data_IF_007100234799
#
_entry.id   IF_007100234799
#
_cell.length_a   1.000
_cell.length_b   1.000
_cell.length_c   1.000
_cell.angle_alpha   90.00
_cell.angle_beta   90.00
_cell.angle_gamma   90.00
#
_symmetry.space_group_name_H-M   'P 1'
#
loop_
_entity.id
_entity.type
_entity.pdbx_description
1 polymer ?
#
# COMPACT_ATOMS: atom_id res chain seq x y z
N UNK A 1 1.61 7.36 30.47
CA UNK A 1 2.55 5.99 29.99
C UNK A 1 1.67 4.80 30.53
N UNK A 2 1.29 4.10 29.25
CA UNK A 2 0.40 3.12 29.48
C UNK A 2 1.66 1.84 29.72
N UNK A 3 0.61 1.55 30.73
CA UNK A 3 1.89 0.29 31.69
C UNK A 3 1.58 -0.96 30.78
N UNK A 4 2.19 -0.71 29.50
CA UNK A 4 2.03 -2.58 28.40
C UNK A 4 3.15 -3.21 29.10
N UNK A 5 4.03 -3.49 30.07
CA UNK A 5 4.97 -4.24 30.63
C UNK A 5 4.24 -4.99 30.94
N UNK A 6 3.14 -5.42 31.50
CA UNK A 6 2.13 -6.42 32.24
C UNK A 6 1.60 -6.92 31.60
N UNK A 7 1.51 -6.71 30.05
CA UNK A 7 -0.05 -7.22 29.15
C UNK A 7 0.46 -8.54 28.30
N UNK A 8 -0.24 -9.03 28.70
CA UNK A 8 0.30 -10.38 27.42
C UNK A 8 -1.01 -10.05 26.05
N UNK A 9 -0.08 -9.41 25.37
CA UNK A 9 -1.30 -8.82 23.86
C UNK A 9 -1.87 -9.91 23.00
N UNK A 10 -3.29 -9.68 22.91
CA UNK A 10 -3.63 -10.50 21.28
C UNK A 10 -2.83 -9.97 20.26
N UNK A 11 -2.11 -11.04 19.54
CA UNK A 11 -1.13 -10.54 18.72
C UNK A 11 -1.82 -10.74 17.61
N UNK A 12 -2.17 -10.12 16.66
CA UNK A 12 -2.21 -10.45 14.82
C UNK A 12 -1.53 -10.75 13.93
N UNK A 13 -1.23 -11.15 12.94
CA UNK A 13 -0.26 -11.41 12.62
C UNK A 13 -0.92 -11.39 10.42
N UNK A 14 -0.88 -9.66 10.16
CA UNK A 14 -1.42 -10.03 8.81
C UNK A 14 -0.31 -10.23 7.18
N UNK A 15 -0.58 -11.55 6.53
CA UNK A 15 -0.08 -11.50 5.53
C UNK A 15 -0.30 -11.50 4.49
N UNK A 16 -0.40 -10.38 3.14
CA UNK A 16 -0.72 -10.28 2.02
C UNK A 16 0.01 -11.15 1.16
N UNK A 17 -0.69 -11.92 0.36
CA UNK A 17 -0.33 -13.22 -0.32
C UNK A 17 -0.73 -12.84 -1.63
N UNK A 18 0.36 -13.07 -2.81
CA UNK A 18 -0.24 -12.91 -4.45
C UNK A 18 0.52 -14.28 -5.28
N UNK A 19 0.12 -15.79 -5.35
CA UNK A 19 0.86 -17.03 -6.26
C UNK A 19 1.87 -16.88 -5.30
N UNK A 20 1.61 -17.08 -4.02
CA UNK A 20 2.74 -18.04 -3.20
C UNK A 20 2.15 -19.23 -2.76
N UNK A 21 1.80 -19.74 -3.23
CA UNK A 21 1.75 -21.07 -3.27
C UNK A 21 2.69 -22.28 -2.58
N UNK A 22 3.89 -21.91 -2.98
CA UNK A 22 4.81 -22.47 -2.62
C UNK A 22 5.56 -22.36 -1.52
N UNK A 23 5.25 -21.06 -0.98
CA UNK A 23 6.05 -20.40 0.21
C UNK A 23 4.93 -20.03 1.56
N UNK A 24 3.39 -19.83 1.69
CA UNK A 24 2.75 -19.72 2.18
C UNK A 24 2.73 -20.63 3.79
N UNK A 25 2.60 -21.72 2.93
CA UNK A 25 2.13 -22.65 4.20
C UNK A 25 3.65 -22.74 5.14
N UNK A 26 5.11 -22.85 4.66
CA UNK A 26 5.87 -22.43 5.62
C UNK A 26 5.92 -21.48 5.84
N UNK A 27 5.52 -20.22 5.58
CA UNK A 27 5.78 -18.87 5.95
C UNK A 27 4.38 -19.34 7.41
N UNK A 28 3.44 -19.32 7.45
CA UNK A 28 2.36 -19.62 8.41
C UNK A 28 2.96 -20.07 8.99
N UNK A 29 3.40 -21.59 8.91
CA UNK A 29 3.67 -22.00 10.47
C UNK A 29 4.76 -21.93 11.18
N UNK A 30 5.78 -21.17 10.41
CA UNK A 30 7.05 -20.73 11.11
C UNK A 30 6.62 -19.10 11.76
N UNK A 31 5.77 -18.20 11.40
CA UNK A 31 4.69 -17.22 12.21
C UNK A 31 4.46 -17.92 13.78
N UNK A 32 3.34 -18.78 13.27
CA UNK A 32 2.79 -19.50 14.15
C UNK A 32 3.53 -20.26 15.73
N UNK A 33 4.95 -20.86 15.30
CA UNK A 33 5.94 -20.99 16.04
C UNK A 33 6.41 -20.48 16.98
N UNK A 34 6.58 -18.88 16.71
CA UNK A 34 6.94 -17.57 17.16
C UNK A 34 5.99 -16.97 18.07
N UNK A 35 5.13 -16.88 17.40
CA UNK A 35 3.68 -16.43 17.87
C UNK A 35 3.34 -17.32 19.58
N UNK A 36 3.33 -18.14 19.12
CA UNK A 36 2.90 -19.41 20.91
C UNK A 36 4.03 -19.16 21.68
N UNK A 37 5.23 -18.47 21.41
CA UNK A 37 6.63 -18.18 22.32
C UNK A 37 6.26 -16.75 23.00
N UNK A 38 5.38 -15.74 22.05
CA UNK A 38 5.52 -14.78 22.55
C UNK A 38 4.05 -13.81 23.33
N UNK A 39 3.04 -14.90 22.81
CA UNK A 39 1.78 -14.23 23.51
C UNK A 39 0.36 -15.75 23.44
N UNK A 40 -0.05 -16.06 24.95
CA UNK A 40 -1.17 -16.99 24.77
C UNK A 40 -2.68 -17.05 24.05
N UNK A 41 -2.66 -15.48 23.17
CA UNK A 41 -3.76 -15.22 22.14
C UNK A 41 -3.24 -14.64 21.21
N UNK A 42 -3.08 -15.16 19.85
CA UNK A 42 -2.90 -15.16 18.75
C UNK A 42 -3.25 -15.58 18.10
N UNK A 43 -3.75 -14.39 16.52
CA UNK A 43 -4.17 -15.47 15.32
C UNK A 43 -3.13 -14.69 13.81
N UNK A 44 -3.37 -15.57 13.10
CA UNK A 44 -2.89 -15.24 11.64
C UNK A 44 -3.96 -14.69 10.00
N UNK A 45 -4.37 -13.65 9.86
CA UNK A 45 -4.71 -13.23 8.70
C UNK A 45 -4.09 -13.61 7.75
N UNK A 46 -4.38 -14.14 6.58
CA UNK A 46 -3.72 -14.37 4.90
C UNK A 46 -4.77 -14.09 4.44
N UNK A 47 -4.52 -12.79 3.84
CA UNK A 47 -4.80 -11.78 2.54
C UNK A 47 -4.76 -12.62 0.87
N UNK A 48 -5.08 -13.22 0.22
CA UNK A 48 -5.02 -14.23 -0.84
C UNK A 48 -5.90 -12.71 -1.62
N UNK A 49 -4.95 -11.93 -2.71
CA UNK A 49 -5.04 -11.44 -3.39
C UNK A 49 -5.47 -11.49 -5.19
N UNK A 50 -6.37 -12.44 -4.90
CA UNK A 50 -6.73 -13.29 -5.89
C UNK A 50 -6.23 -14.07 -7.00
N UNK A 51 -5.03 -14.93 -5.99
CA UNK A 51 -4.42 -15.57 -6.53
C UNK A 51 -5.07 -16.70 -7.60
N UNK A 52 -4.18 -16.78 -8.58
CA UNK A 52 -4.31 -17.85 -9.83
C UNK A 52 -3.66 -19.16 -9.50
N UNK A 53 -2.78 -19.00 -8.96
CA UNK A 53 -2.17 -20.62 -8.15
C UNK A 53 -3.15 -20.65 -7.19
N UNK A 54 -2.67 -22.34 -6.51
CA UNK A 54 -3.22 -23.09 -5.34
C UNK A 54 -3.37 -22.33 -4.00
N UNK A 55 -2.29 -20.70 -3.71
CA UNK A 55 -2.30 -20.37 -2.89
C UNK A 55 -3.52 -20.54 -1.76
N UNK A 56 -4.78 -19.68 -2.30
CA UNK A 56 -6.45 -19.82 -1.47
C UNK A 56 -6.31 -21.72 -0.68
N UNK A 57 -6.04 -22.78 -1.62
CA UNK A 57 -6.42 -23.74 -0.74
C UNK A 57 -5.29 -24.45 -0.30
N UNK A 58 -4.13 -23.85 -0.62
CA UNK A 58 -3.04 -23.69 0.99
C UNK A 58 -3.69 -23.52 2.33
N UNK A 59 -3.64 -22.24 2.09
CA UNK A 59 -4.19 -22.12 3.01
C UNK A 59 -5.53 -22.18 3.48
N UNK A 60 -6.30 -22.79 3.09
CA UNK A 60 -7.46 -23.25 3.61
C UNK A 60 -7.27 -24.93 4.37
N UNK A 61 -6.10 -25.63 3.68
CA UNK A 61 -5.74 -26.77 4.26
C UNK A 61 -4.74 -26.90 5.23
N UNK A 62 -4.44 -25.65 5.70
CA UNK A 62 -3.35 -25.68 6.82
C UNK A 62 -4.51 -26.19 7.97
N UNK A 63 -3.60 -26.77 9.15
CA UNK A 63 -3.96 -26.91 10.68
C UNK A 63 -4.37 -25.88 10.89
N UNK A 64 -5.89 -26.64 11.61
CA UNK A 64 -6.44 -25.73 12.32
C UNK A 64 -6.08 -25.25 14.02
N UNK A 65 -4.72 -26.17 14.26
CA UNK A 65 -4.37 -24.95 15.47
C UNK A 65 -3.22 -23.88 14.91
N UNK A 66 -3.08 -23.74 13.34
CA UNK A 66 -2.38 -22.82 13.29
C UNK A 66 -3.32 -21.14 13.18
N UNK A 67 -4.28 -21.04 13.34
CA UNK A 67 -5.34 -20.23 13.92
C UNK A 67 -5.49 -18.92 12.83
N UNK A 68 -5.21 -19.43 11.52
CA UNK A 68 -5.39 -19.03 10.33
C UNK A 68 -6.51 -18.71 9.82
N UNK A 69 -7.04 -17.14 9.26
CA UNK A 69 -8.16 -16.80 8.33
C UNK A 69 -7.66 -16.58 7.75
N UNK A 70 -8.43 -17.16 6.29
CA UNK A 70 -8.26 -16.64 4.70
C UNK A 70 -9.50 -15.86 4.46
N UNK A 71 -9.03 -14.62 3.99
CA UNK A 71 -9.95 -13.44 3.54
C UNK A 71 -9.05 -13.69 1.51
N UNK A 72 -9.91 -13.76 1.02
CA UNK A 72 -9.73 -14.35 -0.78
C UNK A 72 -10.42 -13.19 -1.91
N UNK A 73 -9.64 -12.00 -2.29
CA UNK A 73 -10.17 -11.25 -3.20
C UNK A 73 -10.88 -12.20 -4.25
N UNK A 74 -11.56 -11.43 -5.15
CA UNK A 74 -12.33 -11.49 -6.38
C UNK A 74 -11.55 -11.42 -7.27
N UNK A 75 -10.37 -10.62 -7.60
CA UNK A 75 -9.35 -10.76 -8.32
C UNK A 75 -7.81 -9.88 -8.08
N UNK A 76 -6.94 -10.16 -8.22
CA UNK A 76 -5.89 -8.70 -7.85
C UNK A 76 -6.17 -7.46 -7.93
N UNK A 77 -6.13 -6.65 -6.71
CA UNK A 77 -6.27 -5.63 -6.02
C UNK A 77 -5.38 -4.95 -5.75
N UNK A 78 -4.24 -5.49 -5.32
CA UNK A 78 -2.45 -5.03 -5.08
C UNK A 78 -2.56 -4.77 -3.80
N UNK A 79 -1.51 -5.15 -3.14
CA UNK A 79 -0.91 -5.14 -2.10
C UNK A 79 -1.36 -4.36 -1.33
N UNK A 80 -1.38 -2.84 -1.21
CA UNK A 80 -2.38 -1.70 -0.57
C UNK A 80 -3.04 -2.04 0.20
N UNK A 81 -4.18 -2.52 -0.66
CA UNK A 81 -5.61 -2.56 -0.85
C UNK A 81 -5.67 -4.54 0.24
N UNK A 82 -4.48 -5.29 -0.03
CA UNK A 82 -4.57 -6.30 1.07
C UNK A 82 -3.86 -6.40 2.62
N UNK A 83 -3.39 -5.23 2.50
CA UNK A 83 -2.72 -4.92 4.24
C UNK A 83 -4.23 -4.16 4.49
N UNK A 84 -4.79 -3.24 3.65
CA UNK A 84 -6.07 -2.40 4.24
C UNK A 84 -6.65 -3.79 4.96
N UNK A 85 -7.08 -3.98 3.91
CA UNK A 85 -8.38 -6.02 4.25
C UNK A 85 -7.77 -6.18 5.21
N UNK A 86 -6.89 -6.82 5.46
CA UNK A 86 -6.14 -7.35 6.92
C UNK A 86 -5.86 -6.38 8.28
N UNK A 87 -5.65 -5.21 8.18
CA UNK A 87 -5.70 -4.29 9.23
C UNK A 87 -7.26 -4.29 9.53
N UNK A 88 -8.37 -4.43 8.33
CA UNK A 88 -10.09 -4.36 8.78
C UNK A 88 -10.14 -5.64 9.16
N UNK A 89 -10.11 -6.81 9.23
CA UNK A 89 -9.81 -8.57 9.71
C UNK A 89 -9.36 -8.59 11.14
N UNK A 90 -8.41 -7.96 11.17
CA UNK A 90 -7.72 -7.64 12.58
C UNK A 90 -7.64 -7.30 13.54
N UNK A 91 -7.74 -8.38 14.55
CA UNK A 91 -9.02 -8.05 16.02
C UNK A 91 -7.74 -7.52 17.51
N UNK A 92 -6.54 -8.02 17.19
CA UNK A 92 -5.01 -8.09 18.15
C UNK A 92 -5.24 -6.66 18.60
N UNK A 93 -4.46 -6.87 20.07
CA UNK A 93 -4.10 -5.17 20.38
C UNK A 93 -2.80 -4.69 19.50
N UNK A 94 -2.47 -5.51 19.08
CA UNK A 94 -0.89 -5.33 18.58
C UNK A 94 -1.42 -6.48 17.05
N UNK A 95 -1.15 -5.63 16.07
CA UNK A 95 -1.04 -6.05 14.57
C UNK A 95 -0.16 -6.42 14.23
N UNK A 96 0.61 -7.16 13.38
CA UNK A 96 2.04 -7.03 12.48
C UNK A 96 1.44 -7.60 11.32
N UNK A 97 2.45 -7.10 10.21
CA UNK A 97 2.49 -6.54 8.70
C UNK A 97 3.51 -7.78 8.41
N UNK A 98 3.22 -8.97 7.86
CA UNK A 98 4.81 -9.28 7.62
C UNK A 98 4.55 -10.55 6.08
N UNK A 99 5.29 -9.92 5.32
CA UNK A 99 5.08 -10.33 3.89
C UNK A 99 5.46 -11.76 3.68
N UNK A 100 4.61 -12.61 2.45
CA UNK A 100 4.43 -14.19 2.14
C UNK A 100 5.44 -14.45 1.46
N UNK A 101 6.72 -14.14 1.58
CA UNK A 101 8.11 -14.67 0.58
C UNK A 101 8.61 -14.90 1.39
N UNK A 102 8.62 -15.14 2.81
CA UNK A 102 9.79 -15.87 3.43
C UNK A 102 11.15 -15.20 3.94
N UNK A 103 11.23 -14.13 3.61
CA UNK A 103 12.53 -12.94 3.53
C UNK A 103 12.63 -12.23 5.01
N UNK A 104 11.41 -12.58 5.36
CA UNK A 104 11.63 -11.77 6.94
C UNK A 104 11.54 -12.85 8.26
N UNK A 105 12.51 -12.84 8.87
CA UNK A 105 13.03 -13.32 10.08
C UNK A 105 11.67 -13.55 11.04
N UNK A 106 11.38 -14.33 11.11
CA UNK A 106 10.21 -14.22 12.46
C UNK A 106 10.83 -14.09 13.43
N UNK A 107 11.72 -14.00 14.32
CA UNK A 107 12.60 -13.62 15.39
C UNK A 107 12.24 -11.91 15.75
N UNK A 108 12.17 -11.35 14.47
CA UNK A 108 12.04 -10.12 14.62
C UNK A 108 10.74 -9.74 15.72
N UNK A 109 9.74 -10.39 15.36
CA UNK A 109 8.71 -10.37 16.16
C UNK A 109 9.03 -10.44 17.86
N UNK A 110 9.76 -10.53 18.65
CA UNK A 110 9.93 -10.46 19.67
C UNK A 110 10.43 -9.32 20.44
N UNK A 111 11.40 -9.10 18.88
CA UNK A 111 12.22 -7.17 19.29
C UNK A 111 11.53 -6.26 19.10
N UNK A 112 10.33 -6.46 17.97
CA UNK A 112 9.08 -5.20 17.73
C UNK A 112 8.38 -5.37 18.90
N UNK A 113 7.92 -6.46 19.37
CA UNK A 113 7.26 -6.14 20.63
C UNK A 113 8.00 -6.07 21.95
N UNK A 114 9.30 -6.05 22.41
CA UNK A 114 10.21 -5.14 23.03
C UNK A 114 9.65 -3.68 23.07
N UNK A 115 10.00 -3.21 21.95
CA UNK A 115 9.96 -1.99 21.41
C UNK A 115 8.33 -1.04 22.12
N UNK A 116 7.69 -2.28 21.27
CA UNK A 116 6.07 -1.81 22.16
C UNK A 116 6.40 -1.55 23.23
N UNK A 117 6.72 -2.44 23.83
CA UNK A 117 6.30 -2.64 25.31
C UNK A 117 6.99 -1.22 26.14
N UNK A 118 8.30 -0.70 25.24
CA UNK A 118 8.86 1.09 25.85
C UNK A 118 7.96 1.79 24.82
N UNK A 119 6.88 1.50 24.74
CA UNK A 119 5.93 2.49 24.38
C UNK A 119 5.76 3.34 22.92
N UNK A 120 6.57 2.43 22.34
CA UNK A 120 6.50 2.49 20.60
C UNK A 120 5.34 2.28 19.94
N UNK A 121 4.83 3.23 19.55
CA UNK A 121 3.04 2.67 19.06
C UNK A 121 3.11 1.68 17.42
N UNK A 122 4.60 2.21 16.67
CA UNK A 122 4.87 1.33 15.38
C UNK A 122 6.45 1.03 15.54
N UNK A 123 6.68 -0.31 14.94
CA UNK A 123 7.56 -0.81 14.57
C UNK A 123 7.84 -0.76 13.77
N UNK A 124 8.58 -0.99 12.86
CA UNK A 124 9.26 -0.98 11.14
C UNK A 124 10.34 -1.51 11.22
N UNK A 125 10.53 -2.65 10.32
CA UNK A 125 11.87 -3.12 9.83
C UNK A 125 12.39 -2.35 8.65
N UNK A 126 13.81 -2.18 9.05
CA UNK A 126 14.36 -0.85 8.46
C UNK A 126 15.58 -2.09 7.44
N UNK A 127 15.75 -2.19 6.00
CA UNK A 127 16.88 -3.16 5.22
C UNK A 127 17.90 -2.71 5.22
N UNK A 128 19.08 -3.66 6.05
CA UNK A 128 20.57 -3.40 6.15
C UNK A 128 21.60 -3.42 4.68
N UNK A 129 20.86 -4.13 3.67
CA UNK A 129 21.50 -4.68 2.69
C UNK A 129 21.55 -4.21 1.50
N UNK A 130 21.84 -2.83 1.18
CA UNK A 130 21.86 -2.13 0.19
C UNK A 130 23.47 -1.85 -0.59
N UNK A 131 24.22 -3.11 -0.71
CA UNK A 131 25.64 -3.08 -1.11
C UNK A 131 25.57 -3.02 -2.88
N UNK A 132 24.66 -3.66 -3.47
CA UNK A 132 24.48 -2.96 -4.71
C UNK A 132 23.24 -1.53 -5.76
N UNK A 133 23.04 -0.84 -5.06
CA UNK A 133 22.23 -0.10 -5.39
C UNK A 133 23.02 0.39 -6.81
N UNK A 134 22.89 0.51 -7.73
CA UNK A 134 23.43 1.97 -8.52
C UNK A 134 23.12 3.54 -8.36
N UNK A 135 24.30 3.54 -8.42
CA UNK A 135 24.23 5.39 -8.38
C UNK A 135 22.86 6.09 -8.80
N UNK A 136 22.50 5.61 -10.03
CA UNK A 136 21.54 6.30 -10.96
C UNK A 136 19.87 5.69 -9.86
N UNK A 137 19.72 4.90 -9.50
CA UNK A 137 18.60 4.00 -8.32
C UNK A 137 18.76 5.02 -7.22
N UNK A 138 20.13 5.54 -6.69
CA UNK A 138 20.20 6.30 -5.38
C UNK A 138 19.59 7.68 -5.52
N UNK A 139 20.16 8.27 -7.05
CA UNK A 139 19.66 9.53 -7.23
C UNK A 139 18.59 9.87 -7.07
N UNK A 140 17.45 8.97 -8.35
CA UNK A 140 16.30 8.57 -8.22
C UNK A 140 15.65 8.83 -6.77
N UNK A 141 15.90 7.98 -5.98
CA UNK A 141 14.91 7.83 -5.04
C UNK A 141 15.21 9.22 -4.00
N UNK A 142 16.57 9.57 -4.23
CA UNK A 142 16.62 11.00 -3.00
C UNK A 142 15.83 12.00 -3.76
N UNK A 143 15.51 12.09 -4.84
CA UNK A 143 14.69 13.16 -5.20
C UNK A 143 13.41 12.81 -5.14
N UNK A 144 13.48 11.62 -5.22
CA UNK A 144 11.96 10.86 -4.90
C UNK A 144 11.35 11.63 -3.58
N UNK A 145 12.03 11.28 -2.72
CA UNK A 145 11.96 11.63 -0.74
C UNK A 145 11.91 13.26 -0.74
N UNK A 146 13.06 13.72 -1.69
CA UNK A 146 12.84 15.15 -1.33
C UNK A 146 11.86 15.96 -2.33
N UNK A 147 11.39 15.63 -3.41
CA UNK A 147 9.82 16.08 -3.85
C UNK A 147 8.82 15.80 -2.65
N UNK A 148 8.84 14.78 -2.24
CA UNK A 148 7.91 14.23 -0.89
C UNK A 148 7.30 15.10 0.17
N UNK A 149 9.04 15.12 0.58
CA UNK A 149 9.38 15.95 1.76
C UNK A 149 8.82 17.58 1.42
N UNK A 150 9.36 18.38 0.55
CA UNK A 150 9.43 19.49 -0.13
C UNK A 150 7.70 20.15 0.02
N UNK A 151 6.36 18.81 0.03
CA UNK A 151 4.95 19.26 -0.30
C UNK A 151 4.48 19.19 0.78
N UNK A 152 5.13 18.44 1.73
CA UNK A 152 4.29 17.98 3.21
C UNK A 152 5.06 18.17 4.05
N UNK A 153 4.10 17.82 5.33
CA UNK A 153 4.56 17.93 6.67
C UNK A 153 4.98 16.80 6.79
N UNK A 154 5.54 15.56 5.64
CA UNK A 154 5.54 14.37 6.38
C UNK A 154 7.04 13.66 6.04
N UNK A 155 8.18 13.31 6.94
CA UNK A 155 9.10 12.79 7.14
C UNK A 155 8.68 11.16 6.94
N UNK A 156 9.18 10.79 5.42
CA UNK A 156 8.56 9.02 5.16
C UNK A 156 10.32 8.77 5.34
N UNK A 157 10.00 7.81 6.40
CA UNK A 157 11.69 7.06 6.87
C UNK A 157 12.31 6.64 5.58
N UNK A 158 13.34 6.62 5.33
CA UNK A 158 14.33 5.99 4.17
C UNK A 158 14.15 4.69 4.31
N UNK A 159 13.91 3.62 3.83
CA UNK A 159 13.99 1.79 3.58
C UNK A 159 12.72 1.45 4.75
N UNK A 160 12.33 2.29 5.17
CA UNK A 160 11.29 1.14 5.70
C UNK A 160 10.16 0.72 5.10
N UNK A 161 9.98 -1.03 5.02
CA UNK A 161 8.97 -1.47 4.61
C UNK A 161 8.03 -1.94 5.08
N UNK A 162 7.24 -2.85 4.62
CA UNK A 162 5.91 -3.44 5.18
C UNK A 162 6.13 -4.00 6.10
N UNK A 163 6.96 -4.57 6.63
CA UNK A 163 6.93 -5.80 7.99
C UNK A 163 7.27 -4.35 8.82
N UNK A 164 6.19 -4.44 9.60
CA UNK A 164 6.13 -3.56 10.72
C UNK A 164 4.85 -4.16 11.88
N UNK A 165 5.34 -3.94 12.60
CA UNK A 165 4.02 -3.54 14.34
C UNK A 165 3.36 -2.50 14.55
N UNK A 166 2.20 -2.64 14.97
CA UNK A 166 1.11 -1.47 15.11
C UNK A 166 0.52 -1.66 15.63
N UNK A 167 0.20 -0.64 17.19
CA UNK A 167 -0.65 -1.01 18.25
C UNK A 167 -2.20 -0.16 17.51
N UNK A 168 -3.03 -1.02 17.97
CA UNK A 168 -4.45 -0.75 17.84
C UNK A 168 -4.77 0.19 17.50
N UNK A 169 -4.83 1.58 18.13
CA UNK A 169 -4.40 2.76 18.01
C UNK A 169 -4.13 3.06 17.19
N UNK A 170 -3.22 2.94 16.51
CA UNK A 170 -2.08 2.96 14.99
C UNK A 170 -3.22 2.43 14.14
N UNK A 171 -3.89 1.32 14.27
CA UNK A 171 -4.65 0.87 13.46
C UNK A 171 -6.05 1.24 12.90
N UNK A 172 -6.63 1.70 13.98
CA UNK A 172 -8.14 2.23 14.20
C UNK A 172 -7.92 3.66 13.29
N UNK A 173 -6.50 4.57 13.50
CA UNK A 173 -6.42 5.66 12.88
C UNK A 173 -6.25 5.61 11.54
N UNK A 174 -5.22 4.41 11.08
CA UNK A 174 -5.29 4.18 9.17
C UNK A 174 -6.80 3.87 9.02
N UNK A 175 -7.45 3.19 9.60
CA UNK A 175 -8.77 2.92 9.08
C UNK A 175 -9.38 4.06 8.98
N UNK A 176 -9.62 4.67 10.17
CA UNK A 176 -10.17 6.03 9.86
C UNK A 176 -9.93 7.00 8.23
N UNK A 177 -9.19 6.79 7.83
CA UNK A 177 -8.24 7.42 6.78
C UNK A 177 -9.78 7.19 5.62
N UNK A 178 -10.31 8.45 4.77
CA UNK A 178 -10.90 7.59 3.95
C UNK A 178 -10.53 7.32 2.62
N UNK A 179 -9.45 8.13 2.76
CA UNK A 179 -8.49 7.68 0.88
C UNK A 179 -8.72 6.39 0.14
N UNK A 180 -9.03 6.27 -0.85
CA UNK A 180 -9.05 5.04 -1.66
C UNK A 180 -8.11 4.37 -2.36
N UNK A 181 -7.03 5.80 -2.73
CA UNK A 181 -6.00 5.71 -3.56
C UNK A 181 -4.65 5.52 -2.53
N UNK A 182 -4.58 4.52 -1.21
CA UNK A 182 -3.29 4.66 -0.70
C UNK A 182 -1.88 3.78 -0.55
N UNK A 183 -1.24 5.09 -0.40
CA UNK A 183 0.33 4.47 -0.25
C UNK A 183 0.75 4.53 0.93
N UNK A 184 0.50 3.16 1.80
CA UNK A 184 0.52 2.81 3.11
C UNK A 184 2.34 2.95 3.54
N UNK A 185 3.21 3.42 2.81
CA UNK A 185 3.98 4.46 3.31
C UNK A 185 3.93 6.18 4.03
N UNK A 186 3.33 6.55 2.98
CA UNK A 186 3.00 7.85 3.39
C UNK A 186 2.15 8.10 4.69
N UNK A 187 0.57 6.97 4.39
CA UNK A 187 0.03 7.12 5.46
C UNK A 187 0.60 6.98 7.06
N UNK A 188 1.06 5.65 6.96
CA UNK A 188 1.63 5.36 7.84
C UNK A 188 2.49 6.54 8.74
N UNK A 189 3.48 7.17 7.84
CA UNK A 189 4.15 8.55 8.14
C UNK A 189 3.14 9.62 8.67
N UNK A 190 1.86 9.88 8.13
CA UNK A 190 0.97 10.95 8.11
C UNK A 190 0.35 10.88 9.41
N UNK A 191 -0.09 9.76 9.94
CA UNK A 191 -0.79 9.64 11.51
C UNK A 191 0.58 10.06 12.56
N UNK A 192 1.36 10.22 12.06
CA UNK A 192 2.23 11.00 13.24
C UNK A 192 2.42 10.50 14.46
N UNK A 193 2.19 8.82 14.71
CA UNK A 193 2.04 8.19 16.34
C UNK A 193 3.78 7.88 16.55
N UNK A 194 4.68 7.96 17.96
CA UNK A 194 5.96 7.42 18.39
C UNK A 194 6.18 6.12 17.84
N UNK A 195 7.61 6.51 16.49
CA UNK A 195 7.60 5.13 15.68
C UNK A 195 9.10 5.04 16.06
N UNK A 196 9.89 3.75 15.42
CA UNK A 196 11.19 2.91 15.82
C UNK A 196 11.57 2.47 14.88
N UNK A 197 12.18 2.27 14.02
CA UNK A 197 13.00 1.42 13.03
C UNK A 197 13.70 0.59 13.75
N UNK A 198 13.87 -0.87 13.19
CA UNK A 198 14.72 -2.01 13.90
C UNK A 198 15.58 -2.41 12.52
N UNK A 199 16.59 -2.22 12.74
CA UNK A 199 17.34 -3.17 11.43
C UNK A 199 17.70 -3.89 11.58
N UNK A 200 17.38 -4.84 9.84
CA UNK A 200 17.05 -5.96 9.61
C UNK A 200 17.91 -6.75 8.30
N UNK A 201 18.40 -7.84 8.18
CA UNK A 201 19.02 -8.27 6.86
C UNK A 201 17.84 -9.19 6.21
N UNK A 202 18.03 -8.95 5.50
CA UNK A 202 16.78 -9.77 4.60
C UNK A 202 17.15 -11.71 4.30
N UNK A 203 16.47 -12.75 4.64
CA UNK A 203 16.48 -13.64 4.30
C UNK A 203 17.09 -13.92 2.90
N UNK A 204 17.24 -14.74 2.36
CA UNK A 204 17.63 -15.40 0.80
C UNK A 204 16.30 -15.69 0.42
N UNK A 205 15.80 -15.21 -0.62
CA UNK A 205 14.87 -15.59 -1.41
C UNK A 205 14.63 -16.76 -1.05
N UNK A 206 13.45 -17.84 -0.27
CA UNK A 206 13.40 -19.37 -1.01
C UNK A 206 12.65 -19.48 -2.58
N UNK A 207 12.02 -18.81 -2.89
CA UNK A 207 11.23 -19.12 -4.95
C UNK A 207 10.64 -17.44 -4.80
N UNK A 208 10.82 -17.13 -6.43
CA UNK A 208 10.64 -16.14 -7.16
C UNK A 208 11.69 -15.38 -7.87
N UNK A 209 11.35 -14.43 -9.15
CA UNK A 209 12.02 -13.62 -9.44
C UNK A 209 11.33 -12.05 -9.10
N UNK A 210 12.68 -11.20 -9.21
CA UNK A 210 11.85 -9.97 -8.85
C UNK A 210 11.09 -9.53 -10.26
N UNK A 211 9.82 -9.18 -10.45
CA UNK A 211 9.12 -8.55 -11.77
C UNK A 211 8.71 -7.54 -11.84
N UNK A 212 9.67 -6.37 -11.29
CA UNK A 212 9.84 -4.83 -11.17
C UNK A 212 10.52 -4.21 -12.46
N UNK A 213 9.90 -3.98 -13.71
CA UNK A 213 10.65 -3.73 -15.00
C UNK A 213 10.91 -2.00 -14.18
N UNK A 214 11.55 -1.25 -15.13
CA UNK A 214 11.98 -0.61 -14.69
C UNK A 214 10.64 0.96 -15.35
N UNK A 215 9.83 0.44 -15.55
CA UNK A 215 8.86 1.47 -16.08
C UNK A 215 8.21 1.28 -15.24
N UNK A 216 7.45 0.27 -14.61
CA UNK A 216 6.80 -0.19 -13.69
C UNK A 216 7.38 0.61 -12.29
N UNK A 217 8.47 1.03 -11.97
CA UNK A 217 9.16 1.89 -10.65
C UNK A 217 8.69 3.12 -11.41
N UNK A 218 8.80 3.61 -12.76
CA UNK A 218 9.01 5.25 -12.76
C UNK A 218 7.47 5.53 -12.82
N UNK A 219 6.26 4.70 -12.58
CA UNK A 219 4.71 4.51 -13.05
C UNK A 219 4.36 4.72 -11.44
N UNK A 220 5.29 3.61 -10.68
CA UNK A 220 4.75 3.69 -9.09
C UNK A 220 5.63 4.93 -8.50
N UNK A 221 6.70 5.75 -8.89
CA UNK A 221 7.09 6.83 -8.47
C UNK A 221 6.26 8.21 -8.86
N UNK A 222 5.83 8.26 -9.89
CA UNK A 222 4.56 9.01 -10.87
C UNK A 222 3.77 9.36 -9.79
N UNK A 223 2.94 7.59 -9.27
CA UNK A 223 1.85 7.76 -8.51
C UNK A 223 2.03 7.92 -7.10
N UNK A 224 3.02 7.61 -6.71
CA UNK A 224 3.36 8.25 -5.13
C UNK A 224 3.43 10.11 -4.90
N UNK A 225 4.62 10.63 -5.93
CA UNK A 225 5.03 11.92 -6.13
C UNK A 225 3.09 12.65 -5.98
N UNK A 226 2.70 12.30 -7.36
CA UNK A 226 1.25 13.06 -7.33
C UNK A 226 -0.07 12.65 -6.42
N UNK A 227 0.20 11.79 -5.46
CA UNK A 227 -0.92 11.26 -4.43
C UNK A 227 -0.50 11.97 -3.19
N UNK A 228 0.64 12.25 -2.75
CA UNK A 228 1.09 13.11 -1.51
C UNK A 228 1.65 14.39 -1.67
N UNK A 229 1.73 15.06 -2.88
CA UNK A 229 2.18 16.29 -2.91
C UNK A 229 2.06 16.75 -4.44
N UNK A 230 1.23 17.84 -4.17
CA UNK A 230 0.98 19.06 -5.16
C UNK A 230 2.21 19.98 -6.22
N UNK A 231 3.19 19.18 -5.98
CA UNK A 231 5.08 20.05 -6.19
C UNK A 231 4.68 20.00 -7.63
N UNK A 232 3.79 18.91 -8.34
CA UNK A 232 4.30 18.96 -9.97
C UNK A 232 3.23 20.41 -10.34
N UNK A 233 2.22 20.28 -10.13
CA UNK A 233 1.03 21.41 -9.89
C UNK A 233 1.67 22.99 -9.77
N UNK A 234 1.74 23.08 -9.00
CA UNK A 234 2.89 24.06 -8.22
C UNK A 234 4.00 24.46 -8.65
N UNK A 235 4.86 23.66 -10.03
CA UNK A 235 5.59 23.74 -10.37
C UNK A 235 5.30 24.15 -11.72
N UNK A 236 4.32 23.54 -12.46
CA UNK A 236 3.72 24.42 -13.48
C UNK A 236 3.31 25.30 -13.38
N UNK A 237 2.51 26.04 -12.45
CA UNK A 237 2.15 26.95 -12.38
C UNK A 237 3.33 28.19 -12.08
N UNK A 238 4.23 28.15 -11.34
CA UNK A 238 5.40 28.77 -11.40
C UNK A 238 5.71 29.12 -13.18
N UNK A 239 6.07 28.15 -13.68
CA UNK A 239 6.86 27.78 -14.80
C UNK A 239 6.05 28.73 -15.68
N UNK A 240 4.31 28.68 -15.88
CA UNK A 240 3.43 29.22 -16.16
C UNK A 240 3.70 30.61 -16.31
N UNK A 241 3.45 30.85 -14.81
CA UNK A 241 3.79 32.77 -14.77
C UNK A 241 4.77 33.09 -15.15
N UNK A 242 6.18 32.58 -14.57
CA UNK A 242 7.55 33.21 -15.27
C UNK A 242 7.24 33.62 -17.08
N UNK A 243 6.67 32.22 -17.72
CA UNK A 243 6.65 32.55 -18.81
C UNK A 243 5.87 33.56 -19.20
N UNK A 244 4.28 33.88 -18.96
CA UNK A 244 3.44 34.95 -18.97
C UNK A 244 3.83 36.16 -18.71
N UNK A 245 4.74 36.68 -17.82
CA UNK A 245 5.30 37.43 -17.24
C UNK A 245 6.94 37.35 -18.18
N UNK A 246 7.24 36.84 -18.79
CA UNK A 246 8.57 37.28 -20.07
C UNK A 246 8.02 37.08 -21.15
N UNK A 247 6.78 37.17 -21.45
CA UNK A 247 5.91 37.41 -22.96
C UNK A 247 5.14 38.53 -22.84
N UNK A 248 4.90 38.85 -21.68
CA UNK A 248 4.44 40.36 -21.52
C UNK A 248 5.17 41.68 -21.38
N UNK A 249 6.52 41.21 -21.10
CA UNK A 249 7.49 41.80 -21.42
C UNK A 249 8.33 42.07 -22.54
N UNK A 250 7.75 41.01 -23.37
CA UNK A 250 8.45 41.06 -24.75
C UNK A 250 7.16 41.66 -25.51
N UNK A 251 6.17 41.73 -25.02
CA UNK A 251 5.01 41.97 -25.42
C UNK A 251 5.04 44.12 -25.55
N UNK A 252 5.31 44.46 -24.54
CA UNK A 252 5.76 45.91 -24.34
C UNK A 252 6.81 46.11 -24.73
N UNK A 253 7.65 45.45 -25.00
CA UNK A 253 9.21 46.41 -25.80
C UNK A 253 8.37 45.95 -27.29
N UNK A 254 7.62 45.20 -28.19
CA UNK A 254 7.30 44.93 -29.58
C UNK A 254 6.42 46.25 -29.70
N UNK A 255 5.93 46.81 -28.22
CA UNK A 255 4.88 47.65 -28.68
C UNK A 255 5.58 48.89 -28.54
N UNK A 256 6.73 49.29 -27.73
CA UNK A 256 7.90 50.81 -27.82
C UNK A 256 8.48 50.49 -28.90
N UNK A 257 8.98 49.46 -29.19
CA UNK A 257 9.73 49.24 -30.79
C UNK A 257 8.48 49.89 -31.74
N UNK A 258 7.87 49.19 -31.93
CA UNK A 258 6.72 49.64 -32.92
C UNK A 258 6.27 50.82 -32.96
N UNK A 259 5.87 51.66 -32.03
CA UNK A 259 5.56 52.93 -31.51
C UNK A 259 7.11 53.92 -31.95
N UNK A 260 8.14 53.94 -31.72
CA UNK A 260 9.45 54.93 -31.96
C UNK A 260 9.98 54.26 -32.99
N UNK A 261 10.47 53.26 -33.62
CA UNK A 261 11.43 52.92 -34.30
C UNK A 261 10.97 52.56 -35.87
N UNK A 262 9.46 52.29 -35.81
CA UNK A 262 9.02 51.87 -37.35
C UNK A 262 9.95 51.22 -38.29
N UNK A 263 10.37 49.71 -37.68
CA UNK A 263 10.77 48.89 -38.52
C UNK A 263 9.80 47.79 -38.53
N UNK A 264 10.11 47.08 -39.71
CA UNK A 264 8.97 46.27 -40.06
C UNK A 264 9.82 45.17 -39.99
N UNK A 265 9.15 44.35 -38.59
CA UNK A 265 10.08 43.23 -38.46
C UNK A 265 9.68 41.63 -39.27
N UNK A 266 10.32 41.38 -40.21
CA UNK A 266 9.74 39.93 -40.55
C UNK A 266 9.86 38.89 -39.18
N UNK A 267 8.98 38.36 -39.13
CA UNK A 267 8.65 37.77 -37.87
C UNK A 267 7.42 36.40 -38.06
N UNK A 268 7.07 35.99 -39.61
CA UNK A 268 5.97 34.70 -39.22
C UNK A 268 6.49 33.94 -39.04
N UNK A 269 7.73 33.31 -39.29
CA UNK A 269 8.08 31.89 -38.42
C UNK A 269 8.52 32.13 -37.12
N UNK A 270 8.90 33.21 -36.49
CA UNK A 270 8.79 33.30 -35.15
C UNK A 270 7.68 33.24 -34.39
N UNK A 271 6.50 33.50 -35.23
CA UNK A 271 4.89 33.67 -34.13
C UNK A 271 4.81 32.44 -34.60
N UNK A 272 4.94 31.74 -35.35
CA UNK A 272 4.32 30.08 -35.36
C UNK A 272 5.34 29.21 -34.65
N UNK A 273 6.47 29.55 -34.71
CA UNK A 273 6.84 28.89 -33.39
C UNK A 273 6.93 29.06 -31.81
N UNK A 274 6.34 30.55 -31.52
CA UNK A 274 6.16 30.74 -30.77
C UNK A 274 4.71 30.20 -30.08
N UNK A 275 4.04 30.15 -31.13
CA UNK A 275 2.65 29.66 -30.82
C UNK A 275 2.18 28.31 -30.80
N UNK A 276 3.36 27.31 -31.33
CA UNK A 276 3.72 25.90 -31.16
C UNK A 276 4.28 25.80 -29.50
N UNK A 277 4.97 26.51 -29.84
CA UNK A 277 5.88 25.81 -28.41
C UNK A 277 4.76 26.34 -27.12
N UNK A 278 4.45 27.71 -27.00
CA UNK A 278 3.04 27.84 -26.05
C UNK A 278 2.26 26.50 -26.50
N UNK A 279 1.53 26.89 -26.97
CA UNK A 279 0.89 25.47 -27.46
C UNK A 279 0.82 23.91 -26.75
N UNK A 280 2.37 23.95 -26.89
CA UNK A 280 3.28 22.08 -26.40
C UNK A 280 2.81 22.58 -24.82
N UNK A 281 3.82 23.67 -24.82
CA UNK A 281 3.66 23.74 -22.63
C UNK A 281 2.21 24.19 -22.60
N UNK A 282 1.04 24.68 -23.13
CA UNK A 282 -0.17 24.33 -22.34
C UNK A 282 -0.54 23.21 -22.64
N UNK A 283 -1.02 22.31 -23.61
CA UNK A 283 -1.15 20.85 -23.10
C UNK A 283 -0.66 20.08 -22.48
N UNK A 284 0.92 20.23 -21.84
CA UNK A 284 1.82 19.89 -20.49
C UNK A 284 0.95 19.99 -19.49
N UNK A 285 0.66 21.38 -19.39
CA UNK A 285 0.11 21.74 -18.01
C UNK A 285 -1.45 21.14 -17.40
N UNK A 286 -2.24 21.32 -19.03
CA UNK A 286 -3.72 20.40 -19.36
C UNK A 286 -3.09 18.88 -18.63
N UNK A 287 -2.67 17.99 -19.46
CA UNK A 287 -2.37 16.75 -19.19
C UNK A 287 -2.11 16.55 -17.41
N UNK A 288 -1.01 17.51 -17.00
CA UNK A 288 -1.17 17.82 -15.23
C UNK A 288 -1.70 17.38 -14.90
N UNK A 289 -2.50 18.67 -14.80
CA UNK A 289 -4.41 19.03 -14.33
C UNK A 289 -5.46 17.63 -14.66
N UNK A 290 -5.33 17.15 -15.58
CA UNK A 290 -6.26 16.04 -15.99
C UNK A 290 -5.69 14.49 -15.03
N UNK A 291 -3.96 14.31 -14.64
CA UNK A 291 -3.93 13.53 -13.79
C UNK A 291 -4.16 13.51 -12.42
N UNK A 292 -4.02 15.04 -11.91
CA UNK A 292 -5.25 15.03 -10.64
C UNK A 292 -6.64 15.17 -10.43
N UNK A 293 -7.51 15.74 -11.58
CA UNK A 293 -8.38 15.10 -11.74
C UNK A 293 -9.01 14.53 -11.75
N UNK A 294 -8.52 13.36 -12.44
CA UNK A 294 -8.80 11.60 -12.18
C UNK A 294 -8.63 11.27 -11.40
N UNK A 295 -7.62 11.63 -10.21
CA UNK A 295 -7.46 11.22 -8.90
C UNK A 295 -8.90 11.47 -8.04
N UNK A 296 -9.23 12.84 -8.51
CA UNK A 296 -10.46 13.57 -7.77
C UNK A 296 -11.88 12.72 -7.69
N UNK A 297 -11.87 12.23 -9.26
CA UNK A 297 -12.77 11.61 -10.32
C UNK A 297 -12.85 10.20 -9.45
N UNK A 298 -11.87 9.39 -8.92
CA UNK A 298 -11.92 8.26 -8.34
C UNK A 298 -12.17 7.89 -7.03
N UNK A 299 -11.74 9.11 -6.13
CA UNK A 299 -12.43 8.96 -5.38
C UNK A 299 -13.86 9.24 -4.80
N UNK A 300 -14.16 10.58 -5.65
CA UNK A 300 -15.64 10.64 -5.51
C UNK A 300 -16.38 9.77 -6.10
N UNK A 301 -15.75 8.65 -6.99
CA UNK A 301 -16.54 7.92 -7.84
C UNK A 301 -17.27 6.86 -6.46
N UNK A 302 -16.49 6.52 -5.48
CA UNK A 302 -17.02 5.47 -4.34
C UNK A 302 -17.22 4.09 -4.41
N UNK A 303 -16.02 4.08 -5.68
CA UNK A 303 -16.30 2.14 -5.84
C UNK A 303 -15.61 1.88 -4.50
N UNK A 304 -15.70 0.60 -3.77
CA UNK A 304 -15.00 0.08 -3.10
C UNK A 304 -13.48 -0.47 -3.21
N UNK A 305 -12.53 -0.04 -2.26
CA UNK A 305 -11.40 -0.58 -2.59
C UNK A 305 -10.81 -1.75 -3.36
N UNK A 306 -11.54 -2.52 -2.76
CA UNK A 306 -11.79 -3.98 -3.34
C UNK A 306 -12.64 -4.85 -2.82
N UNK A 307 -12.85 -6.13 -3.09
CA UNK A 307 -14.57 -7.28 -2.85
C UNK A 307 -13.45 -8.67 -2.90
N UNK A 308 -14.18 -8.50 -1.41
CA UNK A 308 -13.97 -9.78 -0.45
C UNK A 308 -14.70 -11.16 -1.54
N UNK A 309 -14.20 -11.92 -1.81
CA UNK A 309 -15.17 -13.24 -3.17
C UNK A 309 -15.35 -14.13 -1.60
N UNK A 310 -14.51 -14.21 -0.37
CA UNK A 310 -14.37 -15.64 0.28
C UNK A 310 -13.84 -15.28 1.70
N UNK A 311 -14.40 -15.54 3.14
CA UNK A 311 -13.50 -15.24 4.59
C UNK A 311 -13.98 -16.84 5.03
N UNK A 312 -12.90 -17.59 5.26
CA UNK A 312 -12.65 -18.72 5.73
C UNK A 312 -11.50 -18.60 7.10
N UNK A 313 -12.94 -18.41 8.06
CA UNK A 313 -12.34 -18.65 9.65
C UNK A 313 -11.85 -19.92 9.83
N UNK A 314 -11.10 -20.37 10.69
CA UNK A 314 -10.41 -21.87 11.73
C UNK A 314 -11.77 -21.97 12.12
N UNK A 315 -11.77 -23.51 12.05
CA UNK A 315 -13.49 -24.32 12.36
C UNK A 315 -13.14 -23.85 13.81
N UNK A 316 -14.46 -23.10 14.31
CA UNK A 316 -14.44 -23.61 15.77
C UNK A 316 -15.47 -24.64 15.75
N UNK A 317 -14.83 -25.70 17.16
CA UNK A 317 -15.79 -26.83 17.39
C UNK A 317 -17.34 -26.82 17.63
N UNK A 318 -17.41 -25.54 17.76
CA UNK A 318 -18.89 -25.36 17.70
C UNK A 318 -19.88 -25.48 16.39
N UNK A 319 -19.33 -24.92 15.44
CA UNK A 319 -19.56 -25.15 13.80
C UNK A 319 -20.22 -26.30 13.32
N UNK A 320 -18.98 -27.34 14.05
CA UNK A 320 -19.41 -29.00 13.30
C UNK A 320 -20.98 -29.52 14.26
N UNK A 321 -20.98 -28.60 15.01
CA UNK A 321 -22.27 -29.69 15.29
C UNK A 321 -23.63 -29.02 14.94
N UNK A 322 -23.29 -27.27 14.13
CA UNK A 322 -24.43 -27.32 13.39
C UNK A 322 -24.41 -28.09 11.94
N UNK A 323 -23.41 -27.80 11.61
CA UNK A 323 -23.70 -28.75 9.90
C UNK A 323 -23.60 -30.27 9.97
N UNK A 324 -23.82 -30.76 11.12
CA UNK A 324 -24.23 -32.23 11.38
C UNK A 324 -25.81 -32.50 11.60
N UNK A 325 -26.37 -31.30 12.24
CA UNK A 325 -27.69 -30.95 12.44
C UNK A 325 -28.77 -30.92 10.95
N UNK A 326 -27.91 -30.19 9.67
CA UNK A 326 -28.26 -29.79 8.45
C UNK A 326 -28.04 -31.09 7.23
N UNK A 327 -27.12 -32.26 7.75
CA UNK A 327 -26.75 -33.02 6.69
C UNK A 327 -27.66 -34.26 7.12
N UNK A 328 -29.09 -34.13 8.00
CA UNK A 328 -29.53 -35.82 7.93
C UNK A 328 -30.84 -35.21 7.01
N UNK A 329 -30.69 -36.02 6.15
CA UNK A 329 -32.16 -35.85 4.97
C UNK A 329 -33.37 -36.46 6.28
N UNK A 330 -33.83 -36.12 6.34
CA UNK A 330 -35.13 -36.93 6.75
C UNK A 330 -36.08 -37.49 5.68
N UNK A 331 -35.91 -38.97 5.82
CA UNK A 331 -36.56 -39.92 4.97
C UNK A 331 -37.86 -39.72 5.82
N UNK A 332 -39.03 -39.05 5.10
CA UNK A 332 -40.45 -39.59 5.00
C UNK A 332 -40.92 -38.13 4.01
N UNK A 333 -40.67 -38.27 2.96
CA UNK A 333 -42.30 -38.11 1.89
C UNK A 333 -41.94 -38.86 0.72
N UNK A 334 -41.90 -39.85 1.06
CA UNK A 334 -42.65 -41.08 -0.21
C UNK A 334 -43.98 -40.50 -1.08
N UNK A 335 -44.01 -40.24 -1.93
CA UNK A 335 -45.18 -40.24 -2.64
C UNK A 335 -46.12 -40.88 -2.43
N UNK A 336 -47.64 -40.79 -2.12
CA UNK A 336 -48.68 -41.66 -2.17
C UNK A 336 -48.97 -40.89 -3.28
N UNK A 337 -48.90 -41.87 -4.37
CA UNK A 337 -50.03 -41.71 -5.58
C UNK A 337 -51.43 -41.97 -5.32
N UNK A 338 -52.42 -41.47 -5.55
CA UNK A 338 -53.26 -41.86 -5.77
C UNK A 338 -54.36 -40.75 -6.64
N UNK A 339 -54.22 -41.65 -8.48
CA UNK A 339 -55.38 -41.60 -9.14
C UNK A 339 -56.60 -42.12 -8.77
N UNK A 340 -57.66 -41.74 -8.71
CA UNK A 340 -58.47 -41.82 -10.55
C UNK A 340 -58.32 -41.28 -11.18
#
# INVERSE_FOLDING_TARGET
>A
MSNRNNITPHITVIVPAFNESAAIAHTVSNIAHHLKALSSKWDIVVIDDGSRDNTAEVVRNLDQQLQTTLVRFSRNFGKEYAITAGLEHAEGDVVICMDADGQHSAELLSEMLVKWREGYDMVYAVRQDRKVESAFKRWGSRVFYRAMNLGGQIDIPKDAGDFRLMDKQVVQALLSLPERNRFMKGIYAWVGYKSIGIPYYPLERTHGESTFSKLKLAQLAWTGVTSFSAMPLRLASAVGGLLAFMAFIYGIWVVIDKLFFSESIPGWPTVVASMMFLAGVQLLFIGILGEYLARVYDEVKGRPSYIVAEVSKPFSSKSKAARTKLAKPTDNDLWSNDTP
#
